data_IF_923657988631
#
_entry.id   IF_923657988631
#
_cell.length_a   1.000
_cell.length_b   1.000
_cell.length_c   1.000
_cell.angle_alpha   90.00
_cell.angle_beta   90.00
_cell.angle_gamma   90.00
#
_symmetry.space_group_name_H-M   'P 1'
#
loop_
_entity.id
_entity.type
_entity.pdbx_description
1 polymer ?
#
# COMPACT_ATOMS: atom_id res chain seq x y z
N UNK A 1 -54.95 -56.30 33.57
CA UNK A 1 -53.91 -55.74 33.95
C UNK A 1 -52.84 -55.20 32.51
N UNK A 2 -52.72 -56.18 32.48
CA UNK A 2 -51.03 -56.04 31.23
C UNK A 2 -51.17 -55.15 30.72
N UNK A 3 -52.40 -54.60 29.38
CA UNK A 3 -52.57 -53.77 28.40
C UNK A 3 -52.56 -52.76 28.63
N UNK A 4 -52.26 -52.04 30.41
CA UNK A 4 -52.01 -50.38 31.05
C UNK A 4 -51.18 -50.40 30.78
N UNK A 5 -50.16 -51.84 31.39
CA UNK A 5 -48.88 -51.15 31.41
C UNK A 5 -47.83 -51.50 30.19
N UNK A 6 -48.69 -51.39 29.24
CA UNK A 6 -48.33 -52.15 28.08
C UNK A 6 -47.75 -50.32 27.49
N UNK A 7 -49.33 -50.06 27.32
CA UNK A 7 -49.77 -48.33 27.19
C UNK A 7 -48.79 -47.73 27.99
N UNK A 8 -48.37 -47.68 29.00
CA UNK A 8 -47.39 -46.57 29.71
C UNK A 8 -46.07 -46.71 29.24
N UNK A 9 -45.30 -47.97 29.11
CA UNK A 9 -44.39 -48.59 28.30
C UNK A 9 -44.14 -47.98 26.75
N UNK A 10 -45.09 -47.87 25.87
CA UNK A 10 -45.42 -47.12 24.71
C UNK A 10 -45.47 -45.91 25.01
N UNK A 11 -45.81 -45.17 25.62
CA UNK A 11 -45.99 -43.85 26.04
C UNK A 11 -44.64 -43.04 26.41
N UNK A 12 -43.66 -43.36 27.42
CA UNK A 12 -42.28 -43.75 27.85
C UNK A 12 -41.43 -43.47 26.66
N UNK A 13 -41.72 -44.69 25.72
CA UNK A 13 -40.89 -44.92 24.58
C UNK A 13 -41.05 -44.03 23.59
N UNK A 14 -42.43 -43.84 23.50
CA UNK A 14 -42.53 -42.21 22.63
C UNK A 14 -42.16 -41.31 22.72
N UNK A 15 -42.03 -40.71 24.28
CA UNK A 15 -41.54 -39.55 24.78
C UNK A 15 -40.21 -39.54 24.48
N UNK A 16 -39.12 -40.56 24.74
CA UNK A 16 -38.15 -40.38 24.54
C UNK A 16 -37.21 -40.41 23.17
N UNK A 17 -38.48 -41.15 22.07
CA UNK A 17 -37.63 -41.01 21.04
C UNK A 17 -38.23 -39.66 20.58
N UNK A 18 -39.30 -38.79 20.75
CA UNK A 18 -39.27 -37.90 20.45
C UNK A 18 -38.33 -36.54 21.04
N UNK A 19 -38.00 -36.62 22.26
CA UNK A 19 -37.11 -35.76 23.01
C UNK A 19 -35.67 -36.33 22.69
N UNK A 20 -35.31 -37.30 22.53
CA UNK A 20 -33.86 -37.51 21.21
C UNK A 20 -33.89 -37.18 20.04
N UNK A 21 -35.11 -37.11 18.98
CA UNK A 21 -35.15 -36.72 17.96
C UNK A 21 -35.27 -35.46 17.96
N UNK A 22 -35.86 -34.93 18.78
CA UNK A 22 -36.09 -33.09 19.11
C UNK A 22 -34.66 -32.69 19.34
N UNK A 23 -34.06 -32.88 20.74
CA UNK A 23 -32.45 -32.90 20.64
C UNK A 23 -31.63 -33.08 19.54
N UNK A 24 -32.00 -34.36 18.91
CA UNK A 24 -31.11 -34.31 17.03
C UNK A 24 -31.43 -33.03 16.04
N UNK A 25 -32.38 -32.75 16.19
CA UNK A 25 -33.07 -31.50 15.03
C UNK A 25 -32.25 -30.06 15.64
N UNK A 26 -32.37 -30.09 16.92
CA UNK A 26 -31.38 -28.78 17.99
C UNK A 26 -30.22 -29.12 17.62
N UNK A 27 -29.33 -29.72 18.01
CA UNK A 27 -28.10 -30.23 17.66
C UNK A 27 -27.49 -30.02 15.98
N UNK A 28 -28.74 -30.30 14.79
CA UNK A 28 -28.43 -30.08 13.68
C UNK A 28 -28.30 -28.55 13.11
N UNK A 29 -29.18 -28.11 14.06
CA UNK A 29 -29.72 -26.79 13.72
C UNK A 29 -28.48 -25.76 14.15
N UNK A 30 -27.63 -26.13 15.25
CA UNK A 30 -26.43 -25.83 15.45
C UNK A 30 -25.60 -25.76 14.91
N UNK A 31 -25.22 -27.03 14.29
CA UNK A 31 -24.55 -27.14 13.23
C UNK A 31 -24.34 -26.67 12.12
N UNK A 32 -25.45 -26.64 11.56
CA UNK A 32 -25.91 -25.50 10.58
C UNK A 32 -25.43 -24.19 10.44
N UNK A 33 -26.02 -23.24 11.94
CA UNK A 33 -25.62 -22.39 12.16
C UNK A 33 -24.36 -21.93 12.41
N UNK A 34 -23.12 -22.61 12.54
CA UNK A 34 -21.95 -22.40 12.59
C UNK A 34 -21.36 -22.77 11.38
N UNK A 35 -21.82 -23.35 10.25
CA UNK A 35 -21.41 -23.88 9.04
C UNK A 35 -21.79 -22.87 8.47
N UNK A 36 -23.07 -21.94 8.26
CA UNK A 36 -23.41 -20.68 7.89
C UNK A 36 -22.13 -19.41 8.55
N UNK A 37 -22.04 -19.60 9.58
CA UNK A 37 -21.06 -18.48 10.40
C UNK A 37 -19.91 -18.92 9.65
N UNK A 38 -19.32 -19.85 9.19
CA UNK A 38 -18.02 -20.32 8.60
C UNK A 38 -18.07 -20.05 7.11
N UNK A 39 -19.04 -20.15 6.78
CA UNK A 39 -19.03 -20.14 5.24
C UNK A 39 -19.20 -18.51 5.06
N UNK A 40 -20.22 -17.88 5.91
CA UNK A 40 -19.92 -16.21 5.53
C UNK A 40 -18.64 -16.21 5.84
N UNK A 41 -17.43 -16.19 6.75
CA UNK A 41 -16.20 -15.89 7.24
C UNK A 41 -15.70 -16.21 6.40
N UNK A 42 -15.19 -17.39 5.53
CA UNK A 42 -14.70 -17.49 4.26
C UNK A 42 -14.80 -17.19 3.51
N UNK A 43 -16.09 -16.87 2.70
CA UNK A 43 -16.90 -15.74 1.44
C UNK A 43 -16.13 -14.57 1.89
N UNK A 44 -15.83 -13.82 2.73
CA UNK A 44 -15.49 -12.47 3.00
C UNK A 44 -14.16 -12.69 2.87
N UNK A 45 -13.59 -13.65 3.61
CA UNK A 45 -11.64 -13.76 3.56
C UNK A 45 -11.55 -14.15 1.84
N UNK A 46 -12.29 -15.01 0.97
CA UNK A 46 -12.39 -14.99 -0.33
C UNK A 46 -12.08 -13.20 -0.77
N UNK A 47 -13.66 -12.77 -1.00
CA UNK A 47 -13.58 -11.35 -1.35
C UNK A 47 -12.47 -10.64 -1.23
N UNK A 48 -11.64 -10.95 0.11
CA UNK A 48 -10.83 -9.73 0.94
C UNK A 48 -9.34 -10.08 -0.26
N UNK A 49 -9.04 -11.11 -0.54
CA UNK A 49 -7.62 -12.14 -1.40
C UNK A 49 -7.86 -11.47 -2.87
N UNK A 50 -9.26 -11.31 -3.30
CA UNK A 50 -9.71 -10.56 -4.46
C UNK A 50 -9.81 -9.58 -4.84
N UNK A 51 -9.82 -8.44 -3.60
CA UNK A 51 -9.53 -7.20 -3.40
C UNK A 51 -8.35 -7.14 -3.49
N UNK A 52 -7.12 -7.59 -2.54
CA UNK A 52 -5.77 -7.37 -2.43
C UNK A 52 -5.57 -7.63 -3.80
N UNK A 53 -5.20 -8.70 -4.55
CA UNK A 53 -4.56 -9.19 -6.14
C UNK A 53 -5.68 -7.50 -7.10
N UNK A 54 -6.72 -7.45 -6.44
CA UNK A 54 -7.06 -6.10 -7.70
C UNK A 54 -6.38 -4.90 -6.96
N UNK A 55 -6.15 -4.64 -6.07
CA UNK A 55 -5.50 -3.65 -5.62
C UNK A 55 -4.06 -3.27 -5.79
N UNK A 56 -3.56 -4.77 -6.35
CA UNK A 56 -2.14 -4.80 -6.97
C UNK A 56 -1.99 -4.87 -8.14
N UNK A 57 -3.46 -5.25 -8.89
CA UNK A 57 -3.02 -4.85 -10.35
C UNK A 57 -3.59 -3.60 -10.62
N UNK A 58 -4.29 -2.22 -9.86
CA UNK A 58 -4.59 -1.23 -9.95
C UNK A 58 -3.52 -0.06 -9.51
N UNK A 59 -2.30 -0.80 -8.31
CA UNK A 59 -0.99 -0.18 -8.62
C UNK A 59 0.06 -0.58 -9.40
N UNK A 60 -0.26 -1.98 -10.09
CA UNK A 60 0.69 -2.75 -11.38
C UNK A 60 0.37 -1.96 -12.62
N UNK A 61 -1.00 -1.72 -12.62
CA UNK A 61 -1.78 -1.53 -14.31
C UNK A 61 -1.26 -0.19 -14.59
N UNK A 62 -0.45 0.54 -13.49
CA UNK A 62 -0.28 1.65 -14.29
C UNK A 62 0.96 1.98 -15.65
N UNK A 63 1.38 0.12 -15.61
CA UNK A 63 2.29 -0.28 -16.16
C UNK A 63 2.07 -1.36 -17.75
N UNK A 64 1.03 -1.46 -17.74
CA UNK A 64 0.51 -2.58 -18.91
C UNK A 64 -0.30 -2.26 -19.91
N UNK A 65 -0.46 -2.13 -21.11
CA UNK A 65 -1.14 -2.03 -22.43
C UNK A 65 -2.77 -2.03 -21.85
N UNK A 66 -3.21 -0.83 -23.16
CA UNK A 66 -4.55 -1.22 -23.99
C UNK A 66 -5.63 0.45 -23.61
N UNK A 67 -5.66 1.30 -24.74
CA UNK A 67 -6.10 2.29 -24.95
C UNK A 67 -7.57 2.42 -24.81
N UNK A 68 -7.49 3.45 -23.57
CA UNK A 68 -8.33 4.20 -22.69
C UNK A 68 -8.28 5.58 -22.80
N UNK A 69 -8.80 6.30 -23.71
CA UNK A 69 -9.29 7.28 -23.32
C UNK A 69 -8.67 8.24 -22.93
N UNK A 70 -8.33 9.86 -23.79
CA UNK A 70 -7.32 10.81 -23.38
C UNK A 70 -7.31 11.72 -22.43
N UNK A 71 -8.23 11.08 -21.19
CA UNK A 71 -8.29 11.79 -19.84
C UNK A 71 -8.17 10.83 -18.83
N UNK A 72 -8.48 9.56 -18.62
CA UNK A 72 -8.17 8.40 -18.06
C UNK A 72 -6.68 8.08 -17.33
N UNK A 73 -5.58 8.14 -17.97
CA UNK A 73 -4.37 7.72 -17.71
C UNK A 73 -3.97 7.85 -16.16
N UNK A 74 -4.36 8.34 -15.19
CA UNK A 74 -4.39 9.19 -14.11
C UNK A 74 -4.60 7.93 -13.26
N UNK A 75 -2.74 7.11 -12.61
CA UNK A 75 -2.44 5.96 -11.36
C UNK A 75 -4.06 6.63 -10.28
N UNK A 76 -5.01 5.46 -10.40
CA UNK A 76 -6.12 6.08 -9.55
C UNK A 76 -5.34 5.26 -8.39
N UNK A 77 -4.70 6.21 -7.57
CA UNK A 77 -3.83 5.75 -6.24
C UNK A 77 -4.84 6.52 -4.87
N UNK A 78 -5.57 6.62 -5.46
CA UNK A 78 -7.14 7.15 -4.19
C UNK A 78 -7.61 5.92 -3.89
N UNK A 79 -8.20 5.63 -5.30
CA UNK A 79 -8.63 4.57 -5.20
C UNK A 79 -8.33 3.49 -5.01
N UNK A 80 -7.18 2.84 -5.01
CA UNK A 80 -6.17 1.74 -4.31
C UNK A 80 -6.14 1.65 -3.20
N UNK A 81 -6.00 3.01 -2.86
CA UNK A 81 -5.71 3.62 -0.97
C UNK A 81 -7.38 3.22 -0.17
N UNK A 82 -8.02 3.95 -0.91
CA UNK A 82 -9.60 3.41 -0.30
C UNK A 82 -10.08 2.00 -0.14
N UNK A 83 -9.62 1.05 -1.18
CA UNK A 83 -10.15 -0.10 -1.53
C UNK A 83 -9.00 -1.21 -0.11
N UNK A 84 -7.64 -0.77 -0.34
CA UNK A 84 -6.99 -0.84 1.01
C UNK A 84 -7.74 -0.77 2.15
N UNK A 85 -7.23 0.40 2.72
CA UNK A 85 -7.99 0.75 3.84
C UNK A 85 -9.65 0.02 4.38
N UNK A 86 -10.56 -0.19 3.19
CA UNK A 86 -11.65 -1.05 3.45
C UNK A 86 -11.40 -2.35 3.67
N UNK A 87 -10.08 -2.96 2.82
CA UNK A 87 -9.81 -4.80 3.19
C UNK A 87 -9.56 -4.51 4.62
N UNK A 88 -8.65 -3.42 4.85
CA UNK A 88 -8.09 -4.02 6.26
C UNK A 88 -9.18 -4.05 7.18
N UNK A 89 -9.93 -2.73 7.16
CA UNK A 89 -11.55 -2.26 8.26
C UNK A 89 -12.25 -4.40 8.52
N UNK A 90 -12.18 -4.72 7.08
CA UNK A 90 -12.39 -6.19 6.94
C UNK A 90 -11.88 -6.63 7.93
N UNK A 91 -10.42 -7.10 6.95
CA UNK A 91 -9.52 -8.05 8.10
C UNK A 91 -9.73 -8.09 9.50
N UNK A 92 -9.50 -6.68 9.95
CA UNK A 92 -9.85 -6.95 11.15
C UNK A 92 -11.10 -7.25 12.14
N UNK A 93 -11.47 -7.08 11.48
CA UNK A 93 -13.04 -7.82 12.09
C UNK A 93 -12.98 -9.32 12.11
N UNK A 94 -11.85 -10.09 11.06
CA UNK A 94 -11.85 -11.26 11.29
C UNK A 94 -10.23 -11.58 11.60
N UNK A 95 -10.12 -10.65 12.48
CA UNK A 95 -8.50 -11.12 13.31
C UNK A 95 -8.43 -12.56 14.20
N UNK A 96 -9.38 -13.62 14.33
CA UNK A 96 -9.40 -14.60 15.25
C UNK A 96 -9.27 -15.23 14.34
N UNK A 97 -8.80 -16.16 13.19
CA UNK A 97 -8.37 -16.71 12.19
C UNK A 97 -7.27 -16.66 11.79
N UNK A 98 -6.02 -17.14 12.12
CA UNK A 98 -4.50 -17.41 11.97
C UNK A 98 -4.71 -17.02 10.45
N UNK A 99 -5.50 -17.50 9.57
CA UNK A 99 -5.30 -17.21 7.84
C UNK A 99 -5.67 -15.80 7.53
N UNK A 100 -6.37 -14.89 8.85
CA UNK A 100 -6.18 -13.36 8.03
C UNK A 100 -5.41 -12.96 8.87
N UNK A 101 -4.53 -13.28 9.79
CA UNK A 101 -3.45 -12.28 10.27
C UNK A 101 -2.22 -12.69 9.18
N UNK A 102 -1.56 -14.01 8.83
CA UNK A 102 -1.09 -13.43 7.53
C UNK A 102 -1.67 -12.80 6.24
N UNK A 103 -3.03 -12.48 5.96
CA UNK A 103 -3.56 -11.72 5.10
C UNK A 103 -3.17 -10.72 5.83
N UNK A 104 -3.62 -10.13 6.66
CA UNK A 104 -3.37 -8.44 7.34
C UNK A 104 -1.95 -8.28 7.22
N UNK A 105 -0.88 -8.88 7.26
CA UNK A 105 0.45 -8.62 7.30
C UNK A 105 0.95 -8.17 5.72
N UNK A 106 0.23 -9.43 4.64
CA UNK A 106 0.67 -8.90 3.13
C UNK A 106 -0.58 -7.58 2.87
N UNK A 107 -1.93 -6.98 3.64
CA UNK A 107 -2.30 -5.85 2.89
C UNK A 107 -1.30 -5.06 3.70
N UNK A 108 -0.64 -4.94 4.55
CA UNK A 108 0.27 -4.11 5.30
C UNK A 108 1.32 -3.99 4.41
N UNK A 109 1.91 -5.14 3.66
CA UNK A 109 2.92 -4.45 2.92
C UNK A 109 2.60 -3.63 1.66
N UNK A 110 1.57 -4.43 0.87
CA UNK A 110 1.22 -3.62 -0.18
C UNK A 110 0.49 -2.33 0.10
N UNK A 111 0.02 -1.63 1.48
CA UNK A 111 0.13 -0.36 1.48
C UNK A 111 1.15 0.23 2.01
N UNK A 112 1.99 -0.42 2.25
CA UNK A 112 3.84 0.37 2.37
C UNK A 112 4.29 0.52 0.79
N UNK A 113 3.87 -0.55 -0.07
CA UNK A 113 4.03 -0.19 -1.39
C UNK A 113 3.32 0.67 -2.45
N UNK A 114 2.01 0.96 -1.98
CA UNK A 114 1.46 1.99 -2.82
C UNK A 114 2.10 3.44 -2.05
N UNK A 115 2.77 3.77 -0.77
CA UNK A 115 3.06 4.42 0.46
C UNK A 115 4.39 4.80 -1.05
N UNK A 116 5.46 4.05 -1.22
CA UNK A 116 6.68 4.43 -1.44
C UNK A 116 6.15 4.63 -3.28
N UNK A 117 5.52 3.94 -3.84
CA UNK A 117 4.36 4.91 -5.22
C UNK A 117 3.87 5.78 -4.86
N UNK A 118 3.41 6.43 -4.30
CA UNK A 118 2.97 8.05 -4.01
C UNK A 118 4.13 8.73 -3.84
N UNK A 119 5.37 8.82 -3.07
CA UNK A 119 6.46 9.02 -2.85
C UNK A 119 7.45 9.70 -3.92
N UNK A 120 7.57 8.26 -4.94
CA UNK A 120 7.76 8.35 -6.37
C UNK A 120 7.08 9.46 -7.20
N UNK A 121 6.28 9.19 -7.23
CA UNK A 121 4.96 10.50 -8.00
C UNK A 121 5.15 11.64 -7.49
N UNK A 122 5.37 11.91 -6.13
CA UNK A 122 5.51 13.37 -5.46
C UNK A 122 7.15 13.75 -5.81
N UNK A 123 7.60 13.11 -5.91
CA UNK A 123 9.15 13.16 -6.30
C UNK A 123 9.10 13.45 -8.00
N UNK A 124 8.55 13.31 -8.97
CA UNK A 124 8.23 13.89 -9.89
C UNK A 124 7.30 14.52 -10.28
N UNK A 125 6.18 15.45 -9.74
CA UNK A 125 5.73 16.39 -9.32
C UNK A 125 6.65 17.61 -9.15
N UNK A 126 7.69 17.41 -8.27
CA UNK A 126 8.34 18.58 -7.78
C UNK A 126 9.52 18.72 -9.06
N UNK A 127 9.95 17.66 -9.85
CA UNK A 127 10.67 18.23 -11.13
C UNK A 127 9.79 18.93 -12.58
N UNK A 128 8.44 18.19 -12.18
CA UNK A 128 7.37 18.65 -13.58
C UNK A 128 6.08 18.84 -12.65
N UNK A 129 6.10 19.89 -12.50
CA UNK A 129 5.15 20.36 -11.49
C UNK A 129 3.57 20.42 -12.64
N UNK A 130 2.45 19.14 -11.84
CA UNK A 130 1.42 19.18 -12.78
C UNK A 130 0.42 19.63 -11.77
N UNK A 131 -0.51 20.73 -11.86
CA UNK A 131 -1.63 20.42 -10.54
C UNK A 131 -2.71 19.87 -10.52
N UNK A 132 -3.17 18.41 -11.58
CA UNK A 132 -4.10 17.60 -11.19
C UNK A 132 -3.29 16.71 -10.10
N UNK A 133 -2.36 16.26 -10.82
CA UNK A 133 -1.54 14.96 -10.45
C UNK A 133 -1.35 15.74 -9.12
N UNK A 134 -0.54 16.39 -8.74
CA UNK A 134 -0.91 16.86 -7.15
C UNK A 134 -1.66 17.16 -6.33
N UNK A 135 -3.04 17.47 -7.04
CA UNK A 135 -4.49 17.00 -6.42
C UNK A 135 -4.73 15.83 -6.07
N UNK A 136 -4.72 15.17 -6.95
CA UNK A 136 -4.43 13.52 -6.62
C UNK A 136 -4.01 12.80 -5.65
N UNK A 137 -2.54 13.18 -6.00
CA UNK A 137 -1.53 12.87 -4.27
C UNK A 137 -1.72 13.79 -3.32
N UNK A 138 -1.78 14.52 -3.28
CA UNK A 138 -2.61 15.56 -1.99
C UNK A 138 -3.82 14.09 -1.17
N UNK A 139 -4.90 14.36 -2.01
CA UNK A 139 -5.87 13.46 -1.52
C UNK A 139 -5.54 12.12 -1.08
N UNK A 140 -4.52 11.28 -1.90
CA UNK A 140 -4.27 10.19 -1.49
C UNK A 140 -3.62 10.30 0.00
N UNK A 141 -2.88 11.00 0.16
CA UNK A 141 -1.99 11.10 1.49
C UNK A 141 -2.81 11.74 2.28
N UNK A 142 -3.80 12.44 1.84
CA UNK A 142 -5.22 13.29 3.31
C UNK A 142 -5.94 11.31 3.62
N UNK A 143 -6.24 10.73 2.60
CA UNK A 143 -7.21 9.60 3.05
C UNK A 143 -6.34 8.99 3.91
N UNK A 144 -5.03 8.88 3.95
CA UNK A 144 -3.92 8.10 4.82
C UNK A 144 -3.56 8.69 6.33
N UNK A 145 -4.13 10.02 6.16
CA UNK A 145 -3.91 10.20 7.88
C UNK A 145 -2.97 11.24 8.00
N UNK A 146 -1.78 10.70 7.20
CA UNK A 146 -0.33 11.35 7.13
C UNK A 146 0.30 12.33 6.23
N UNK A 147 -0.80 13.57 6.07
CA UNK A 147 -0.55 15.06 5.42
C UNK A 147 0.89 15.60 5.75
N UNK A 148 1.25 14.56 7.36
CA UNK A 148 2.60 15.59 7.82
C UNK A 148 3.76 15.31 6.81
N UNK A 149 3.82 13.62 6.80
CA UNK A 149 4.81 13.00 6.41
C UNK A 149 4.62 13.48 4.91
N UNK A 150 3.28 13.59 4.28
CA UNK A 150 3.90 14.19 2.76
C UNK A 150 4.35 15.40 2.83
N UNK A 151 4.24 16.52 3.21
CA UNK A 151 5.00 17.89 3.35
C UNK A 151 6.15 17.53 3.96
N UNK A 152 7.04 16.51 4.97
CA UNK A 152 8.22 16.38 5.27
C UNK A 152 8.69 15.76 4.35
N UNK A 153 8.15 14.87 3.35
CA UNK A 153 8.86 14.33 1.77
C UNK A 153 8.88 15.09 0.74
N UNK A 154 7.84 16.00 0.55
CA UNK A 154 7.55 17.06 -0.45
C UNK A 154 9.03 18.07 -0.36
N UNK A 155 9.16 18.53 1.27
CA UNK A 155 10.09 19.31 1.68
C UNK A 155 11.44 19.06 0.50
N UNK A 156 11.87 17.23 1.47
CA UNK A 156 12.82 16.86 0.95
C UNK A 156 13.34 16.35 -0.82
N UNK A 157 12.19 16.07 -1.36
CA UNK A 157 12.08 16.42 -2.93
C UNK A 157 12.10 17.92 -3.69
N UNK A 158 11.83 18.89 -3.31
CA UNK A 158 12.24 19.82 -3.20
C UNK A 158 13.85 20.50 -3.15
N UNK A 159 14.16 20.13 -1.85
CA UNK A 159 15.58 20.50 -1.92
C UNK A 159 16.51 19.90 -2.70
N UNK A 160 16.40 18.58 -2.52
CA UNK A 160 16.79 17.56 -3.64
C UNK A 160 16.89 18.41 -5.29
N UNK A 161 15.96 18.59 -5.86
CA UNK A 161 15.53 18.79 -7.18
C UNK A 161 16.31 20.24 -7.02
N UNK A 162 16.19 21.20 -6.32
CA UNK A 162 17.00 22.58 -6.16
C UNK A 162 18.10 22.56 -6.71
N UNK A 163 18.84 21.81 -5.54
CA UNK A 163 20.43 20.99 -5.62
C UNK A 163 21.12 20.42 -6.88
N UNK A 164 19.96 19.60 -7.24
CA UNK A 164 20.70 19.03 -8.46
C UNK A 164 20.42 19.67 -9.90
N UNK A 165 19.26 20.59 -9.77
CA UNK A 165 18.93 22.09 -10.74
C UNK A 165 20.44 22.61 -10.88
N UNK A 166 20.73 23.25 -9.72
CA UNK A 166 21.50 23.98 -9.18
C UNK A 166 23.22 23.43 -9.97
N UNK A 167 23.39 21.83 -9.77
CA UNK A 167 24.50 21.24 -10.10
C UNK A 167 24.65 21.08 -11.83
N UNK A 168 23.17 20.84 -12.44
CA UNK A 168 23.20 20.58 -13.54
C UNK A 168 23.65 22.31 -14.50
N UNK A 169 23.32 22.87 -13.74
CA UNK A 169 23.41 24.38 -13.85
C UNK A 169 24.42 25.02 -14.01
N UNK A 170 25.28 24.51 -13.47
CA UNK A 170 26.55 24.87 -12.83
C UNK A 170 27.63 24.24 -14.09
N UNK A 171 27.65 22.76 -14.36
CA UNK A 171 28.09 22.24 -14.89
C UNK A 171 27.97 22.35 -16.42
N UNK A 172 26.48 22.71 -16.58
CA UNK A 172 26.23 23.35 -17.89
C UNK A 172 27.29 24.43 -18.37
N UNK A 173 27.50 25.10 -17.07
CA UNK A 173 27.83 26.71 -17.61
C UNK A 173 29.97 26.51 -17.75
N UNK A 174 30.42 25.51 -17.05
CA UNK A 174 31.50 24.98 -16.80
C UNK A 174 31.55 24.67 -18.47
N UNK A 175 31.23 23.54 -18.78
CA UNK A 175 30.76 22.63 -19.85
C UNK A 175 30.57 23.75 -21.03
N UNK A 176 30.16 24.89 -21.04
CA UNK A 176 30.00 25.76 -22.43
C UNK A 176 31.06 26.82 -22.03
N UNK A 177 31.62 27.13 -21.19
CA UNK A 177 33.06 28.17 -20.59
C UNK A 177 34.08 27.17 -21.57
N UNK A 178 34.09 25.95 -20.88
CA UNK A 178 34.86 25.26 -22.00
C UNK A 178 35.05 25.07 -23.54
N UNK A 179 34.10 25.03 -24.00
CA UNK A 179 33.64 24.73 -25.04
C UNK A 179 33.76 26.25 -25.68
N UNK A 180 34.34 27.37 -25.69
CA UNK A 180 34.46 28.51 -26.43
C UNK A 180 35.43 29.54 -25.59
N UNK A 181 37.03 29.23 -25.80
CA UNK A 181 38.05 30.10 -26.01
C UNK A 181 38.15 31.48 -26.04
N UNK A 182 37.77 32.15 -25.55
CA UNK A 182 37.79 33.56 -25.59
C UNK A 182 38.53 34.02 -24.14
N UNK A 183 39.69 35.13 -24.66
CA UNK A 183 40.79 35.31 -23.78
C UNK A 183 40.47 35.65 -22.71
N UNK A 184 39.52 35.93 -21.57
CA UNK A 184 39.77 36.80 -20.33
C UNK A 184 40.68 35.80 -18.85
N UNK A 185 41.58 36.01 -19.02
CA UNK A 185 42.50 36.27 -17.51
C UNK A 185 41.90 35.99 -16.45
N UNK A 186 42.12 35.28 -15.59
CA UNK A 186 41.97 35.66 -14.26
C UNK A 186 43.49 34.24 -13.17
N UNK A 187 44.02 35.70 -13.15
CA UNK A 187 45.13 34.52 -12.32
C UNK A 187 45.14 34.43 -10.99
N UNK A 188 44.70 33.36 -10.64
CA UNK A 188 44.98 32.50 -9.05
C UNK A 188 45.54 31.72 -9.19
N UNK A 189 46.97 31.22 -8.79
CA UNK A 189 47.46 29.88 -8.66
C UNK A 189 46.87 28.82 -7.68
N UNK A 190 47.01 27.46 -7.71
CA UNK A 190 47.04 26.28 -7.16
C UNK A 190 46.89 25.60 -7.93
N UNK A 191 47.90 24.52 -8.51
CA UNK A 191 48.10 23.17 -8.15
C UNK A 191 47.35 22.51 -8.16
N UNK A 192 46.76 21.24 -9.54
CA UNK A 192 46.81 19.52 -8.96
C UNK A 192 45.37 19.17 -9.34
N UNK A 193 45.68 19.06 -10.72
CA UNK A 193 44.31 17.94 -11.24
C UNK A 193 45.31 16.72 -10.78
N UNK A 194 44.19 15.76 -10.48
CA UNK A 194 43.64 14.15 -10.53
C UNK A 194 42.43 13.72 -10.66
N UNK A 195 42.04 13.16 -11.52
CA UNK A 195 40.97 12.83 -11.96
C UNK A 195 40.59 11.56 -11.00
N UNK A 196 39.22 11.67 -11.34
CA UNK A 196 38.47 10.12 -11.25
C UNK A 196 36.62 10.43 -11.55
N UNK A 197 36.04 9.90 -12.27
CA UNK A 197 35.13 9.67 -12.93
C UNK A 197 33.94 8.49 -11.98
N UNK A 198 34.13 8.15 -10.96
CA UNK A 198 33.89 7.09 -10.35
C UNK A 198 33.34 7.12 -8.91
N UNK A 199 32.64 8.27 -8.49
CA UNK A 199 32.13 8.99 -6.96
C UNK A 199 30.52 9.57 -7.41
N UNK A 200 30.13 9.66 -8.54
CA UNK A 200 29.02 9.35 -8.52
C UNK A 200 27.90 8.55 -7.73
N UNK A 201 28.15 7.68 -7.73
CA UNK A 201 27.44 6.44 -6.92
C UNK A 201 27.40 6.43 -5.41
N UNK A 202 28.77 7.02 -4.81
CA UNK A 202 29.01 6.80 -3.47
C UNK A 202 28.20 8.37 -2.73
N UNK A 203 27.79 9.33 -2.84
CA UNK A 203 27.46 10.68 -2.75
C UNK A 203 25.52 10.27 -2.56
N UNK A 204 25.01 9.05 -3.36
CA UNK A 204 23.81 9.22 -2.90
C UNK A 204 23.52 7.99 -1.29
N UNK A 205 24.51 7.54 -1.04
CA UNK A 205 24.30 7.03 0.19
C UNK A 205 24.01 8.36 1.45
N UNK A 206 25.51 8.61 1.06
CA UNK A 206 26.25 9.45 2.29
C UNK A 206 24.93 11.12 2.19
N UNK A 207 24.13 11.11 1.28
CA UNK A 207 23.11 12.26 1.71
C UNK A 207 22.09 12.10 2.83
N UNK A 208 21.57 10.42 2.47
CA UNK A 208 21.24 9.50 3.46
C UNK A 208 21.51 9.61 4.74
N UNK A 209 22.64 9.57 4.80
CA UNK A 209 23.52 9.04 6.26
C UNK A 209 23.41 10.31 6.71
N UNK A 210 23.39 11.79 6.45
CA UNK A 210 23.93 13.04 6.82
C UNK A 210 22.16 13.36 7.41
N UNK A 211 20.92 13.27 7.12
CA UNK A 211 19.63 13.39 7.73
C UNK A 211 19.13 13.10 8.81
N UNK A 212 19.91 11.66 8.51
CA UNK A 212 19.64 10.35 10.43
C UNK A 212 19.96 10.98 11.14
N UNK A 213 21.36 12.06 11.57
CA UNK A 213 21.99 11.82 12.60
C UNK A 213 21.89 13.66 13.47
N UNK A 214 20.49 14.25 12.89
CA UNK A 214 20.00 15.32 13.38
C UNK A 214 18.73 15.06 14.16
N UNK A 215 18.07 13.94 14.19
CA UNK A 215 16.82 13.59 14.84
C UNK A 215 16.88 12.56 15.87
N UNK A 216 18.25 12.51 16.45
CA UNK A 216 18.70 11.84 18.36
C UNK A 216 19.04 12.76 18.71
#
# INVERSE_FOLDING_TARGET
MEKAAEGRNWLGLARHNLTSASLGILANYKKRLSLVSLLTALHTIKTLHKSEEKVQELLQGGVGDVEKGPNDGANNYVGAIRLLLECQAAAASFAHFSCVEALSVKLQDTLEMAEEQLDVALAKVCVNFNEEDYSRIQEAWHLLGKTQMAVDQMQMHVSTAVHANAAMALSAYICRNMSNPSPLTCTTSSTGAKTNAAEADHYHSDIQHMQYKELC
#
